data_IF_293060613305
#
_entry.id   IF_293060613305
#
_cell.length_a   1.000
_cell.length_b   1.000
_cell.length_c   1.000
_cell.angle_alpha   90.00
_cell.angle_beta   90.00
_cell.angle_gamma   90.00
#
_symmetry.space_group_name_H-M   'P 1'
#
loop_
_entity.id
_entity.type
_entity.pdbx_description
1 polymer ?
#
# COMPACT_ATOMS: atom_id res chain seq x y z
N UNK A 1 -7.10 -14.67 -32.03
CA UNK A 1 -6.72 -14.48 -30.21
C UNK A 1 -4.96 -13.86 -30.74
N UNK A 2 -5.23 -12.36 -31.18
CA UNK A 2 -3.73 -11.68 -31.78
C UNK A 2 -3.66 -10.35 -30.54
N UNK A 3 -4.18 -10.09 -30.18
CA UNK A 3 -4.58 -9.27 -29.15
C UNK A 3 -3.53 -8.45 -28.32
N UNK A 4 -2.34 -9.23 -28.10
CA UNK A 4 -1.52 -9.33 -26.50
C UNK A 4 0.26 -9.28 -27.21
N UNK A 5 0.55 -8.90 -28.15
CA UNK A 5 1.73 -8.98 -28.37
C UNK A 5 2.10 -7.24 -28.24
N UNK A 6 1.17 -6.01 -27.49
CA UNK A 6 1.50 -4.60 -27.12
C UNK A 6 1.25 -4.76 -25.53
N UNK A 7 0.98 -5.46 -24.97
CA UNK A 7 0.86 -4.98 -23.55
C UNK A 7 1.52 -3.78 -22.82
N UNK A 8 2.89 -4.15 -23.56
CA UNK A 8 4.11 -2.77 -23.03
C UNK A 8 3.97 -1.73 -23.10
N UNK A 9 3.29 -1.90 -24.71
CA UNK A 9 3.60 -0.69 -25.77
C UNK A 9 2.23 0.48 -24.78
N UNK A 10 1.42 -0.66 -24.70
CA UNK A 10 0.05 0.09 -24.03
C UNK A 10 0.06 0.90 -22.66
N UNK A 11 0.81 0.22 -21.91
CA UNK A 11 1.21 0.87 -20.25
C UNK A 11 2.41 1.86 -20.71
N UNK A 12 3.38 1.79 -21.50
CA UNK A 12 4.14 2.67 -21.93
C UNK A 12 3.34 4.14 -22.43
N UNK A 13 2.62 3.83 -23.18
CA UNK A 13 1.55 4.90 -24.05
C UNK A 13 0.63 5.68 -23.13
N UNK A 14 0.57 4.90 -22.27
CA UNK A 14 -0.83 5.49 -20.54
C UNK A 14 0.64 6.27 -20.06
N UNK A 15 1.11 5.54 -19.73
CA UNK A 15 2.24 6.56 -18.83
C UNK A 15 2.98 7.96 -19.18
N UNK A 16 3.10 7.45 -20.69
CA UNK A 16 3.64 9.18 -21.46
C UNK A 16 2.67 10.10 -21.19
N UNK A 17 1.31 10.14 -21.36
CA UNK A 17 0.00 10.85 -20.92
C UNK A 17 0.23 11.69 -19.53
N UNK A 18 0.78 11.10 -18.55
CA UNK A 18 0.64 11.46 -17.21
C UNK A 18 1.63 12.12 -16.82
N UNK A 19 1.00 12.89 -15.61
CA UNK A 19 2.41 13.50 -15.21
C UNK A 19 3.23 12.89 -14.30
N UNK A 20 4.46 13.23 -14.09
CA UNK A 20 5.88 12.22 -13.37
C UNK A 20 5.54 11.86 -11.96
N UNK A 21 4.57 12.40 -11.27
CA UNK A 21 4.44 12.30 -10.14
C UNK A 21 2.90 11.96 -9.70
N UNK A 22 2.38 11.40 -10.78
CA UNK A 22 1.19 10.38 -10.85
C UNK A 22 -0.09 11.63 -11.17
N UNK A 23 -0.97 10.72 -10.63
CA UNK A 23 -2.35 11.30 -10.61
C UNK A 23 -3.08 11.05 -9.36
N UNK A 24 -3.40 12.16 -9.11
CA UNK A 24 -4.45 12.28 -7.77
C UNK A 24 -6.21 12.50 -7.90
N UNK A 25 -6.43 13.05 -8.31
CA UNK A 25 -7.49 13.55 -8.23
C UNK A 25 -8.77 12.09 -9.80
N UNK A 26 -9.94 12.41 -9.00
CA UNK A 26 -10.65 11.08 -9.26
C UNK A 26 -11.01 11.27 -10.83
N UNK A 27 -11.02 12.33 -11.29
CA UNK A 27 -11.34 12.03 -13.03
C UNK A 27 -10.69 11.75 -13.86
N UNK A 28 -9.18 11.88 -13.40
CA UNK A 28 -7.83 11.59 -14.20
C UNK A 28 -7.65 10.09 -13.40
N UNK A 29 -8.33 9.62 -12.64
CA UNK A 29 -7.94 8.25 -11.96
C UNK A 29 -9.41 6.86 -12.61
N UNK A 30 -10.14 7.70 -13.08
CA UNK A 30 -11.41 7.26 -14.12
C UNK A 30 -10.77 7.38 -15.47
N UNK A 31 -10.79 8.29 -15.41
CA UNK A 31 -9.92 8.00 -17.35
C UNK A 31 -9.10 7.40 -17.37
N UNK A 32 -8.12 6.93 -16.70
CA UNK A 32 -6.79 5.84 -16.20
C UNK A 32 -7.20 4.90 -16.64
N UNK A 33 -8.23 4.25 -15.90
CA UNK A 33 -8.73 3.14 -15.31
C UNK A 33 -9.84 2.91 -17.13
N UNK A 34 -10.37 3.76 -17.19
CA UNK A 34 -11.27 3.88 -18.69
C UNK A 34 -10.41 3.21 -19.94
N UNK A 35 -9.09 4.25 -20.03
CA UNK A 35 -8.01 3.71 -20.93
C UNK A 35 -7.59 2.63 -20.81
N UNK A 36 -7.39 2.16 -19.68
CA UNK A 36 -6.55 0.62 -19.54
C UNK A 36 -6.85 -0.30 -19.70
N UNK A 37 -8.28 -0.42 -19.12
CA UNK A 37 -9.25 -1.63 -19.31
C UNK A 37 -9.64 -1.49 -21.01
N UNK A 38 -9.64 -0.58 -21.67
CA UNK A 38 -10.49 -0.14 -22.93
C UNK A 38 -9.76 -1.24 -23.71
N UNK A 39 -7.86 -0.37 -23.50
CA UNK A 39 -6.91 -1.03 -24.49
C UNK A 39 -5.91 -2.25 -24.31
N UNK A 40 -6.78 -3.06 -22.77
CA UNK A 40 -6.19 -3.69 -22.58
C UNK A 40 -6.47 -4.98 -22.07
N UNK A 41 -8.13 -4.56 -22.74
CA UNK A 41 -9.18 -5.82 -22.49
C UNK A 41 -9.58 -6.05 -21.27
N UNK A 42 -8.61 -5.66 -20.08
CA UNK A 42 -8.99 -6.17 -18.78
C UNK A 42 -7.43 -6.78 -18.46
N UNK A 43 -6.59 -7.51 -19.33
CA UNK A 43 -5.38 -8.19 -19.23
C UNK A 43 -4.81 -7.80 -18.47
N UNK A 44 -4.68 -7.21 -17.37
CA UNK A 44 -3.62 -6.64 -16.47
C UNK A 44 -3.47 -7.62 -15.51
N UNK A 45 -1.90 -7.76 -14.92
CA UNK A 45 -1.69 -8.41 -13.64
C UNK A 45 -1.81 -7.42 -12.71
N UNK A 46 -2.58 -7.34 -11.37
CA UNK A 46 -2.41 -6.83 -10.29
C UNK A 46 -1.70 -7.34 -8.91
N UNK A 47 -0.45 -7.14 -9.10
CA UNK A 47 0.83 -7.93 -7.94
C UNK A 47 -0.05 -6.91 -6.87
N UNK A 48 -0.11 -7.40 -5.56
CA UNK A 48 -0.19 -6.85 -3.98
C UNK A 48 1.06 -6.93 -3.43
N UNK A 49 1.36 -6.13 -2.69
CA UNK A 49 2.75 -6.06 -1.58
C UNK A 49 2.97 -7.18 -0.71
N UNK A 50 1.53 -7.72 -0.18
CA UNK A 50 1.76 -9.09 0.57
C UNK A 50 1.03 -10.31 0.62
N UNK A 51 -0.11 -9.90 -0.38
CA UNK A 51 -0.41 -11.03 -1.16
C UNK A 51 -0.78 -11.39 -2.48
N UNK A 52 -1.48 -12.85 -2.89
CA UNK A 52 -1.04 -13.32 -3.92
C UNK A 52 -1.53 -12.32 -5.40
N UNK A 53 -1.28 -12.69 -6.52
CA UNK A 53 -1.10 -11.71 -7.81
C UNK A 53 -2.52 -11.96 -8.12
N UNK A 54 -3.21 -10.95 -9.15
CA UNK A 54 -4.49 -11.30 -10.27
C UNK A 54 -4.12 -10.75 -11.58
N UNK A 55 -4.63 -12.21 -12.69
CA UNK A 55 -4.20 -11.54 -14.27
C UNK A 55 -5.28 -11.14 -14.90
N UNK A 56 -6.38 -10.63 -13.94
CA UNK A 56 -6.87 -9.78 -14.85
C UNK A 56 -7.84 -8.86 -14.13
N UNK A 57 -8.22 -7.58 -14.41
CA UNK A 57 -9.85 -6.94 -13.68
C UNK A 57 -10.27 -6.69 -14.70
N UNK A 58 -11.77 -7.22 -14.49
CA UNK A 58 -13.13 -8.16 -15.62
C UNK A 58 -13.50 -6.55 -15.52
N UNK A 59 -13.66 -5.32 -14.52
CA UNK A 59 -14.22 -4.12 -14.18
C UNK A 59 -14.05 -3.55 -13.15
N UNK A 60 -13.99 -1.96 -13.40
CA UNK A 60 -13.88 -1.26 -11.90
C UNK A 60 -14.80 -0.42 -11.50
N UNK A 61 -15.13 0.36 -10.67
CA UNK A 61 -16.27 1.21 -9.83
C UNK A 61 -15.20 2.12 -9.36
N UNK A 62 -15.17 3.48 -9.24
CA UNK A 62 -15.03 4.54 -8.81
C UNK A 62 -15.68 5.23 -8.12
N UNK A 63 -16.19 5.58 -6.81
CA UNK A 63 -17.36 6.31 -6.18
C UNK A 63 -16.91 7.63 -6.18
N UNK A 64 -17.54 8.48 -5.85
CA UNK A 64 -17.06 10.10 -5.53
C UNK A 64 -16.63 10.06 -4.22
N UNK A 65 -16.82 9.23 -3.50
CA UNK A 65 -15.95 9.56 -2.09
C UNK A 65 -14.46 9.18 -2.16
N UNK A 66 -13.94 8.47 -2.98
CA UNK A 66 -13.02 7.53 -3.55
C UNK A 66 -12.84 6.07 -3.33
N UNK A 67 -13.50 6.06 -3.28
CA UNK A 67 -13.75 3.81 -2.89
C UNK A 67 -13.37 3.43 -4.38
N UNK A 68 -12.21 3.30 -4.90
CA UNK A 68 -12.18 2.42 -5.63
C UNK A 68 -12.46 0.70 -5.50
N UNK A 69 -13.25 0.03 -6.54
CA UNK A 69 -13.50 -1.51 -5.94
C UNK A 69 -12.89 -1.60 -7.45
N UNK A 70 -12.01 -2.96 -7.99
CA UNK A 70 -11.41 -3.70 -8.79
C UNK A 70 -12.14 -4.93 -8.69
N UNK A 71 -13.06 -5.25 -9.82
CA UNK A 71 -13.18 -6.58 -9.47
C UNK A 71 -12.57 -7.84 -10.31
N UNK A 72 -12.16 -8.84 -9.52
CA UNK A 72 -11.34 -9.86 -10.50
C UNK A 72 -11.95 -10.92 -11.47
N UNK A 73 -13.07 -11.17 -10.28
CA UNK A 73 -14.05 -12.07 -11.20
C UNK A 73 -15.72 -11.63 -10.56
N UNK A 74 -16.29 -11.77 -11.89
CA UNK A 74 -17.90 -11.55 -11.19
C UNK A 74 -18.67 -12.62 -12.04
N UNK A 75 -19.09 -13.58 -11.46
CA UNK A 75 -20.00 -14.56 -12.07
C UNK A 75 -21.77 -14.04 -11.78
N UNK A 76 -21.73 -13.10 -11.62
CA UNK A 76 -23.46 -12.58 -11.12
C UNK A 76 -24.27 -12.33 -12.44
N UNK A 77 -23.66 -12.08 -13.66
CA UNK A 77 -23.65 -12.21 -15.26
C UNK A 77 -23.66 -13.07 -15.90
N UNK A 78 -23.09 -13.74 -15.05
CA UNK A 78 -22.98 -15.27 -16.22
C UNK A 78 -23.46 -16.36 -16.25
N UNK A 79 -24.48 -16.59 -17.52
CA UNK A 79 -25.24 -18.08 -17.17
C UNK A 79 -24.04 -19.43 -17.23
N UNK A 80 -24.45 -20.22 -15.95
CA UNK A 80 -23.60 -20.87 -15.45
C UNK A 80 -24.69 -21.92 -15.53
N UNK A 81 -24.25 -23.36 -15.88
CA UNK A 81 -25.40 -24.76 -15.90
C UNK A 81 -24.96 -25.39 -14.68
N UNK A 82 -25.76 -26.17 -13.73
CA UNK A 82 -25.42 -26.23 -12.78
C UNK A 82 -24.18 -27.20 -12.44
N UNK A 83 -23.69 -27.81 -13.19
CA UNK A 83 -22.51 -28.50 -12.74
C UNK A 83 -21.36 -27.68 -12.99
N UNK A 84 -21.16 -26.43 -14.16
CA UNK A 84 -19.93 -25.65 -14.43
C UNK A 84 -20.17 -24.80 -13.06
N UNK A 85 -20.97 -24.44 -12.45
CA UNK A 85 -21.17 -23.66 -11.43
C UNK A 85 -20.82 -24.42 -9.77
N UNK A 86 -21.04 -25.60 -9.56
CA UNK A 86 -20.26 -26.58 -8.66
C UNK A 86 -19.01 -26.87 -9.12
N UNK A 87 -18.40 -26.82 -10.05
CA UNK A 87 -17.30 -26.94 -10.18
C UNK A 87 -16.50 -25.56 -10.31
N UNK A 88 -16.85 -24.72 -10.84
CA UNK A 88 -16.30 -22.86 -10.17
C UNK A 88 -16.21 -22.99 -8.73
N UNK A 89 -17.11 -23.43 -7.79
CA UNK A 89 -17.53 -23.21 -6.51
C UNK A 89 -16.52 -24.04 -5.79
N UNK A 90 -15.69 -24.94 -6.61
CA UNK A 90 -14.50 -25.38 -5.46
C UNK A 90 -13.52 -24.22 -5.33
N UNK A 91 -13.27 -23.19 -6.39
CA UNK A 91 -12.30 -22.58 -6.42
C UNK A 91 -12.60 -21.20 -5.89
N UNK A 92 -13.83 -20.72 -6.45
CA UNK A 92 -14.41 -19.50 -6.19
C UNK A 92 -15.56 -19.79 -5.96
N UNK A 93 -15.79 -19.48 -4.57
CA UNK A 93 -17.02 -20.06 -3.51
C UNK A 93 -17.91 -18.71 -3.94
N UNK A 94 -17.68 -17.81 -3.87
CA UNK A 94 -17.80 -16.86 -4.09
C UNK A 94 -18.77 -16.47 -5.37
N UNK A 95 -19.85 -15.48 -5.70
CA UNK A 95 -20.69 -14.74 -6.92
C UNK A 95 -19.75 -13.98 -7.43
N UNK A 96 -18.76 -12.85 -6.60
CA UNK A 96 -18.06 -12.32 -7.12
C UNK A 96 -16.77 -12.30 -6.26
N UNK A 97 -15.48 -11.59 -6.27
CA UNK A 97 -14.17 -11.76 -5.89
C UNK A 97 -13.99 -10.33 -6.52
N UNK A 98 -13.96 -9.35 -5.18
CA UNK A 98 -13.35 -8.10 -5.68
C UNK A 98 -12.13 -7.03 -4.64
N UNK A 99 -11.46 -6.25 -4.80
CA UNK A 99 -10.60 -5.65 -3.91
C UNK A 99 -11.12 -4.39 -3.72
N UNK A 100 -11.49 -3.53 -2.75
CA UNK A 100 -11.69 -2.71 -2.54
C UNK A 100 -10.82 -1.30 -1.92
N UNK A 101 -10.43 -0.42 -2.05
CA UNK A 101 -9.38 1.09 -1.46
C UNK A 101 -9.85 2.29 -1.71
N UNK A 102 -9.78 2.93 -0.64
CA UNK A 102 -9.44 4.25 -1.24
C UNK A 102 -7.97 4.81 -1.55
N UNK A 103 -9.02 4.65 -3.07
CA UNK A 103 -6.98 5.63 -3.63
C UNK A 103 -7.34 6.82 -3.10
N UNK A 104 -5.24 7.25 -2.72
CA UNK A 104 -4.67 8.24 -2.98
C UNK A 104 -4.79 8.75 -4.22
N UNK A 105 -3.47 7.87 -4.69
CA UNK A 105 -2.57 8.38 -5.69
C UNK A 105 -2.38 7.03 -6.74
N UNK A 106 -1.90 7.29 -7.93
CA UNK A 106 -1.37 6.27 -9.20
C UNK A 106 -0.48 7.03 -9.32
N UNK A 107 0.87 6.09 -9.04
CA UNK A 107 2.11 6.72 -9.96
C UNK A 107 2.75 5.72 -10.92
N UNK A 108 3.32 6.40 -12.44
CA UNK A 108 3.63 5.39 -13.54
C UNK A 108 5.49 5.06 -12.74
N UNK A 109 5.87 3.94 -12.98
CA UNK A 109 7.17 3.68 -12.90
C UNK A 109 7.52 3.38 -14.69
N UNK A 110 8.07 4.13 -15.40
CA UNK A 110 8.30 4.31 -16.86
C UNK A 110 9.80 3.95 -16.78
N UNK A 111 10.12 2.65 -17.75
CA UNK A 111 11.28 2.68 -18.31
C UNK A 111 11.34 2.80 -20.33
N UNK A 112 12.01 2.91 -20.79
CA UNK A 112 12.11 3.48 -22.13
C UNK A 112 10.88 2.80 -22.88
N UNK A 113 10.85 1.17 -22.68
CA UNK A 113 9.95 0.35 -22.90
C UNK A 113 8.83 -0.26 -23.06
N UNK A 114 8.70 -0.17 -21.66
CA UNK A 114 8.13 -0.44 -20.66
C UNK A 114 7.33 0.58 -19.41
N UNK A 115 6.25 0.40 -18.48
CA UNK A 115 5.41 1.32 -17.43
C UNK A 115 4.55 0.43 -16.80
N UNK A 116 4.84 0.63 -15.70
CA UNK A 116 4.18 -0.50 -14.54
C UNK A 116 3.28 1.10 -13.75
N UNK A 117 2.62 0.91 -12.97
CA UNK A 117 1.71 1.81 -12.48
C UNK A 117 1.63 1.02 -10.89
N UNK A 118 1.92 1.98 -9.95
CA UNK A 118 1.61 1.59 -8.37
C UNK A 118 0.86 2.50 -8.12
N UNK A 119 -0.02 1.92 -7.07
CA UNK A 119 -1.31 2.70 -6.74
C UNK A 119 -1.44 2.71 -5.89
N UNK A 120 -1.35 3.72 -4.22
CA UNK A 120 -1.62 4.47 -3.33
C UNK A 120 -2.97 4.67 -2.84
N UNK A 121 -3.12 3.85 -1.37
CA UNK A 121 -4.54 4.08 -0.41
C UNK A 121 -4.66 4.96 0.28
N UNK A 122 -5.28 5.37 0.90
CA UNK A 122 -5.53 5.71 2.55
C UNK A 122 -6.08 4.66 3.30
N UNK A 123 -5.86 4.36 4.46
CA UNK A 123 -6.48 3.40 5.77
C UNK A 123 -7.79 3.77 6.15
N UNK A 124 -8.55 2.62 6.19
CA UNK A 124 -9.51 2.36 6.84
C UNK A 124 -9.66 1.67 7.70
N UNK A 125 -10.37 2.04 9.37
CA UNK A 125 -10.40 1.00 10.07
C UNK A 125 -11.72 -0.15 9.97
N UNK A 126 -11.27 -1.02 10.69
CA UNK A 126 -12.41 -2.16 10.63
C UNK A 126 -13.78 -1.40 11.18
N UNK A 127 -14.03 -0.68 11.82
CA UNK A 127 -15.24 0.17 12.66
C UNK A 127 -15.87 0.62 10.52
N UNK A 128 -14.42 1.62 10.05
CA UNK A 128 -15.52 2.18 9.01
C UNK A 128 -15.54 1.00 8.15
N UNK A 129 -15.14 0.06 7.17
CA UNK A 129 -14.65 -0.91 7.25
C UNK A 129 -16.43 -1.77 7.13
N UNK A 130 -16.68 -2.25 8.30
CA UNK A 130 -17.69 -2.60 8.57
C UNK A 130 -19.24 -1.74 8.32
N UNK A 131 -19.20 -0.51 8.75
CA UNK A 131 -20.13 0.65 8.36
C UNK A 131 -20.34 0.09 6.91
N UNK A 132 -19.32 0.09 5.93
CA UNK A 132 -19.78 0.42 4.57
C UNK A 132 -20.15 -0.71 4.10
N UNK A 133 -20.08 -1.98 4.33
CA UNK A 133 -20.46 -3.19 3.57
C UNK A 133 -21.67 -3.92 4.70
N UNK A 134 -21.50 -3.90 5.12
CA UNK A 134 -22.77 -4.77 6.41
C UNK A 134 -24.37 -3.84 6.32
N UNK A 135 -24.43 -2.21 5.99
CA UNK A 135 -25.75 -1.71 5.30
C UNK A 135 -26.28 -2.78 4.62
N UNK A 136 -27.48 -3.38 4.77
CA UNK A 136 -28.17 -4.03 3.39
C UNK A 136 -27.98 -5.34 3.30
N UNK A 137 -26.79 -5.70 3.98
CA UNK A 137 -26.53 -7.10 4.10
C UNK A 137 -27.09 -8.38 4.62
N UNK A 138 -27.78 -9.06 3.77
CA UNK A 138 -28.04 -10.30 4.62
C UNK A 138 -27.83 -11.17 5.46
N UNK A 139 -25.92 -11.23 5.59
CA UNK A 139 -24.96 -12.45 6.23
C UNK A 139 -24.05 -10.94 5.48
N UNK A 140 -23.11 -10.96 7.04
CA UNK A 140 -21.92 -10.00 7.00
C UNK A 140 -20.48 -10.67 8.14
N UNK A 141 -19.42 -11.19 7.11
CA UNK A 141 -18.24 -11.30 7.95
C UNK A 141 -17.48 -10.80 7.34
N UNK A 142 -16.50 -10.61 9.09
CA UNK A 142 -15.32 -9.96 8.07
C UNK A 142 -13.95 -10.38 9.36
N UNK A 143 -12.68 -10.77 8.23
CA UNK A 143 -11.70 -11.32 8.63
C UNK A 143 -10.45 -10.69 8.49
N UNK A 144 -9.47 -11.07 9.02
CA UNK A 144 -8.06 -11.15 8.66
C UNK A 144 -7.27 -11.58 7.51
N UNK A 145 -6.80 -11.02 6.50
CA UNK A 145 -6.77 -11.85 5.23
C UNK A 145 -5.05 -11.44 5.50
N UNK A 146 -4.69 -10.30 5.33
CA UNK A 146 -3.21 -10.17 5.82
C UNK A 146 -2.75 -9.28 6.22
N UNK A 147 -1.30 -8.84 6.31
CA UNK A 147 -1.03 -7.33 7.00
C UNK A 147 -1.67 -6.09 7.08
N UNK A 148 -1.89 -6.02 5.38
CA UNK A 148 -2.47 -4.78 4.54
C UNK A 148 -3.82 -5.41 3.76
N UNK A 149 -4.54 -6.04 4.61
CA UNK A 149 -5.28 -6.42 3.69
C UNK A 149 -6.51 -7.06 4.95
N UNK A 150 -7.83 -6.37 4.39
CA UNK A 150 -9.06 -7.41 5.70
C UNK A 150 -10.11 -8.13 4.82
N UNK A 151 -10.51 -9.06 5.33
CA UNK A 151 -11.51 -9.93 3.86
C UNK A 151 -12.99 -9.35 4.16
N UNK A 152 -13.62 -9.27 3.31
CA UNK A 152 -15.35 -8.52 4.03
C UNK A 152 -16.09 -9.91 2.80
N UNK A 153 -16.67 -10.83 3.75
CA UNK A 153 -17.48 -11.95 3.17
C UNK A 153 -19.13 -11.44 3.20
N UNK A 154 -19.85 -10.98 2.37
CA UNK A 154 -21.09 -10.31 2.80
C UNK A 154 -22.18 -11.50 2.00
N UNK A 155 -23.69 -11.29 2.21
CA UNK A 155 -24.67 -11.88 1.34
C UNK A 155 -25.35 -10.77 1.24
N UNK A 156 -25.37 -10.76 -0.20
CA UNK A 156 -26.79 -9.23 -0.05
C UNK A 156 -27.51 -9.60 -1.04
N UNK A 157 -28.87 -9.70 -1.08
CA UNK A 157 -29.75 -10.07 -2.06
C UNK A 157 -29.20 -11.74 -2.56
N UNK A 158 -28.76 -12.50 -1.67
CA UNK A 158 -28.63 -13.68 -2.59
C UNK A 158 -27.08 -13.87 -3.05
N UNK A 159 -26.87 -12.81 -3.17
CA UNK A 159 -25.55 -12.57 -4.33
C UNK A 159 -24.23 -13.19 -2.95
N UNK A 160 -23.32 -14.11 -2.93
CA UNK A 160 -22.13 -13.82 -2.36
C UNK A 160 -20.74 -13.69 -2.61
N UNK A 161 -20.76 -12.32 -2.13
CA UNK A 161 -19.29 -11.60 -2.51
C UNK A 161 -18.18 -11.76 -1.48
N UNK A 162 -16.83 -12.09 -2.03
CA UNK A 162 -15.39 -11.86 -1.16
C UNK A 162 -15.15 -10.77 -2.00
N UNK A 163 -14.91 -9.45 -0.41
CA UNK A 163 -14.15 -8.25 -0.98
C UNK A 163 -13.04 -8.02 0.00
N UNK A 164 -11.64 -8.13 -0.97
CA UNK A 164 -10.42 -8.00 0.16
C UNK A 164 -10.31 -6.72 0.09
N UNK A 165 -10.21 -5.71 1.20
CA UNK A 165 -10.31 -4.56 1.54
C UNK A 165 -8.94 -4.30 1.83
N UNK A 166 -7.86 -3.29 0.91
CA UNK A 166 -6.80 -2.66 1.56
C UNK A 166 -6.94 -1.89 2.36
N UNK A 167 -5.91 -1.60 3.49
CA UNK A 167 -6.22 -0.98 4.73
C UNK A 167 -5.49 -0.20 5.05
N UNK A 168 -4.22 -0.03 4.17
CA UNK A 168 -2.84 0.61 4.39
C UNK A 168 -2.38 1.47 4.10
N UNK A 169 -2.06 2.65 4.33
CA UNK A 169 -1.53 4.22 3.47
C UNK A 169 -0.43 4.25 2.71
N UNK A 170 -0.25 3.20 2.03
CA UNK A 170 1.47 2.56 1.52
C UNK A 170 1.33 2.40 -0.35
N UNK A 171 2.10 2.39 -0.91
CA UNK A 171 2.42 1.74 -2.04
C UNK A 171 2.05 0.30 -2.34
N UNK A 172 0.91 -0.17 -2.41
CA UNK A 172 0.89 -1.64 -2.08
C UNK A 172 0.48 -2.35 -3.44
N UNK A 173 0.05 -1.78 -4.91
CA UNK A 173 -0.56 -2.43 -5.46
C UNK A 173 0.24 -2.08 -6.96
N UNK A 174 0.87 -2.87 -7.67
CA UNK A 174 1.17 -3.02 -9.22
C UNK A 174 0.79 -3.56 -10.26
N UNK A 175 -0.12 -2.98 -10.54
CA UNK A 175 -0.70 -2.60 -12.16
C UNK A 175 0.66 -2.90 -13.49
N UNK A 176 0.46 -4.19 -13.58
CA UNK A 176 2.33 -4.73 -14.43
C UNK A 176 0.81 -5.12 -16.00
N UNK A 177 1.92 -4.72 -17.45
CA UNK A 177 1.43 -5.25 -18.36
C UNK A 177 1.98 -6.83 -18.73
N UNK A 178 0.88 -7.90 -18.90
CA UNK A 178 1.39 -9.01 -19.67
C UNK A 178 2.06 -9.35 -20.49
N UNK A 179 2.78 -10.50 -20.25
CA UNK A 179 3.97 -11.00 -20.78
C UNK A 179 5.02 -10.26 -21.34
N UNK A 180 5.38 -9.12 -20.31
CA UNK A 180 6.79 -8.48 -19.94
C UNK A 180 8.01 -9.47 -19.47
N UNK A 181 7.59 -10.74 -18.72
CA UNK A 181 8.76 -11.47 -18.17
C UNK A 181 8.98 -10.96 -16.88
N UNK A 182 8.22 -9.65 -16.62
CA UNK A 182 8.15 -9.27 -14.62
C UNK A 182 7.49 -9.98 -14.28
N UNK A 183 8.17 -10.68 -13.05
CA UNK A 183 7.74 -11.79 -12.12
C UNK A 183 6.96 -10.98 -10.95
N UNK A 184 5.92 -11.72 -10.29
CA UNK A 184 5.23 -11.45 -9.01
C UNK A 184 6.59 -10.89 -8.05
N UNK A 185 7.32 -11.66 -7.99
CA UNK A 185 8.74 -11.35 -7.18
C UNK A 185 9.40 -10.06 -7.57
N UNK A 186 9.44 -9.71 -8.72
CA UNK A 186 9.63 -8.59 -9.39
C UNK A 186 9.31 -7.35 -8.49
N UNK A 187 8.12 -7.24 -8.35
CA UNK A 187 7.28 -6.15 -8.38
C UNK A 187 6.89 -5.64 -7.06
N UNK A 188 7.53 -6.90 -6.24
CA UNK A 188 7.07 -6.46 -4.55
C UNK A 188 8.04 -6.31 -4.38
N UNK A 189 9.55 -6.33 -5.01
CA UNK A 189 10.58 -5.54 -4.69
C UNK A 189 10.75 -3.78 -5.13
N UNK A 190 9.82 -3.56 -6.10
CA UNK A 190 9.54 -2.61 -6.60
C UNK A 190 8.91 -1.64 -5.75
N UNK A 191 7.62 -2.31 -5.05
CA UNK A 191 6.61 -1.91 -4.37
C UNK A 191 7.74 -1.42 -2.86
N UNK A 192 7.94 -2.81 -2.42
CA UNK A 192 9.45 -1.87 -1.00
C UNK A 192 10.59 -1.10 -1.05
N UNK A 193 10.88 -0.91 -2.28
CA UNK A 193 11.98 0.10 -2.91
C UNK A 193 11.16 1.90 -2.85
N UNK A 194 10.26 1.19 -3.84
CA UNK A 194 9.25 2.50 -4.10
C UNK A 194 8.99 3.07 -2.71
N UNK A 195 8.43 2.59 -1.83
CA UNK A 195 8.00 3.17 -0.34
C UNK A 195 8.97 3.48 0.67
N UNK A 196 10.59 3.07 0.80
CA UNK A 196 11.49 3.61 0.88
C UNK A 196 11.81 4.64 0.46
N UNK A 197 11.67 5.14 -0.81
CA UNK A 197 12.21 6.17 -1.74
C UNK A 197 10.85 7.17 -1.14
N UNK A 198 9.70 7.16 -1.52
CA UNK A 198 8.96 7.99 -0.29
C UNK A 198 9.29 8.07 0.88
N UNK A 199 9.87 7.28 1.73
CA UNK A 199 9.93 7.66 3.51
C UNK A 199 11.30 8.69 3.46
N UNK A 200 12.08 8.62 2.32
CA UNK A 200 13.29 9.50 1.96
C UNK A 200 13.01 10.51 1.51
N UNK A 201 12.10 10.68 0.88
CA UNK A 201 11.64 12.58 0.38
C UNK A 201 11.00 12.53 1.38
N UNK A 202 10.00 12.14 2.20
CA UNK A 202 9.64 12.83 2.87
C UNK A 202 10.69 13.69 4.73
N UNK A 203 11.52 12.49 4.51
CA UNK A 203 12.64 12.87 5.63
C UNK A 203 13.53 13.95 4.94
N UNK A 204 13.90 14.06 4.51
CA UNK A 204 14.72 15.48 3.40
C UNK A 204 13.21 16.53 3.50
N UNK A 205 12.03 16.32 3.55
CA UNK A 205 11.54 17.63 3.63
C UNK A 205 11.77 17.76 4.70
N UNK A 206 11.50 16.87 6.15
CA UNK A 206 11.72 17.15 7.64
C UNK A 206 12.96 17.69 7.78
N UNK A 207 13.99 17.28 7.12
CA UNK A 207 15.17 17.94 7.45
C UNK A 207 15.65 18.92 7.23
N UNK A 208 15.30 19.76 5.74
CA UNK A 208 14.88 20.87 5.64
C UNK A 208 14.36 21.57 6.04
N UNK A 209 12.57 21.80 6.45
CA UNK A 209 12.40 22.40 7.27
C UNK A 209 13.44 22.68 8.71
N UNK A 210 13.74 21.82 9.22
CA UNK A 210 14.50 21.55 10.78
C UNK A 210 15.44 22.41 10.74
N UNK A 211 16.11 22.84 9.53
CA UNK A 211 17.13 23.55 9.03
C UNK A 211 17.17 25.08 9.32
N UNK A 212 15.30 25.35 8.78
CA UNK A 212 15.05 26.97 8.69
C UNK A 212 14.43 27.48 9.76
N UNK A 213 14.51 26.64 11.09
CA UNK A 213 13.46 26.63 12.11
C UNK A 213 14.74 27.54 13.33
N UNK A 214 14.23 28.36 13.99
CA UNK A 214 14.91 28.98 14.99
C UNK A 214 15.05 28.30 16.31
N UNK A 215 15.93 28.25 17.12
CA UNK A 215 16.38 27.38 18.34
C UNK A 215 14.68 27.70 19.33
N UNK A 216 14.36 28.62 19.22
CA UNK A 216 13.39 29.07 19.96
C UNK A 216 11.82 28.40 19.67
N UNK A 217 11.78 27.79 18.29
CA UNK A 217 10.45 27.40 17.75
C UNK A 217 10.33 25.56 18.19
N UNK A 218 10.30 25.45 19.50
CA UNK A 218 10.42 24.25 20.02
C UNK A 218 9.06 23.62 19.78
N UNK A 219 7.97 23.67 19.59
CA UNK A 219 6.65 23.07 18.82
C UNK A 219 6.62 22.55 17.45
N UNK A 220 7.47 23.89 16.62
CA UNK A 220 7.93 23.05 15.24
C UNK A 220 8.99 22.05 15.22
N UNK A 221 9.60 22.17 16.25
CA UNK A 221 11.10 21.19 16.00
C UNK A 221 10.32 20.05 16.43
N UNK A 222 9.78 19.97 17.58
CA UNK A 222 8.66 18.52 17.83
C UNK A 222 7.66 18.18 16.93
N UNK A 223 7.26 18.84 16.37
CA UNK A 223 5.91 18.84 15.02
C UNK A 223 7.07 17.95 13.40
N UNK A 224 7.93 18.50 13.82
CA UNK A 224 9.18 17.87 12.80
C UNK A 224 9.75 16.04 13.23
N UNK A 225 10.09 16.54 14.47
CA UNK A 225 10.42 14.86 15.08
C UNK A 225 9.30 14.10 14.88
N UNK A 226 8.22 14.39 15.52
CA UNK A 226 6.98 13.31 15.13
C UNK A 226 6.55 13.21 14.07
N UNK A 227 6.38 14.39 13.04
CA UNK A 227 7.06 13.56 11.51
C UNK A 227 7.12 12.35 11.11
N UNK A 228 8.78 12.45 11.28
CA UNK A 228 9.64 11.71 11.10
C UNK A 228 9.42 10.54 11.65
N UNK A 229 9.23 10.16 12.84
CA UNK A 229 8.46 9.05 13.66
C UNK A 229 7.85 8.54 12.95
N UNK A 230 6.52 9.06 12.65
CA UNK A 230 5.31 8.54 11.62
C UNK A 230 6.06 8.15 10.04
N UNK A 231 6.79 8.42 9.87
CA UNK A 231 7.33 8.03 8.58
C UNK A 231 8.29 6.95 8.82
N UNK A 232 9.15 6.65 9.92
CA UNK A 232 9.34 5.32 10.45
C UNK A 232 8.64 4.20 10.72
N UNK A 233 7.51 4.91 11.25
CA UNK A 233 6.32 3.94 11.59
C UNK A 233 6.33 3.48 10.25
N UNK A 234 5.72 3.97 9.31
CA UNK A 234 5.72 3.39 8.13
C UNK A 234 6.56 2.34 7.51
N UNK A 235 7.32 2.80 7.58
CA UNK A 235 8.76 2.09 7.05
C UNK A 235 8.67 0.79 7.52
N UNK A 236 8.80 0.23 8.94
CA UNK A 236 9.22 -0.51 10.07
C UNK A 236 7.86 -1.36 8.95
N UNK A 237 6.56 -0.57 9.01
CA UNK A 237 5.69 -1.94 8.85
C UNK A 237 5.84 -2.12 7.35
N UNK A 238 6.32 -1.46 6.51
CA UNK A 238 6.68 -2.31 5.24
C UNK A 238 8.09 -3.14 5.33
N UNK A 239 8.99 -2.77 6.10
CA UNK A 239 9.90 -3.83 6.98
C UNK A 239 9.43 -5.34 7.48
N UNK A 240 8.28 -5.25 8.24
CA UNK A 240 7.72 -6.25 8.87
C UNK A 240 7.02 -7.21 7.63
N UNK A 241 6.45 -6.42 6.65
CA UNK A 241 6.43 -7.18 5.40
C UNK A 241 7.70 -7.94 4.45
N UNK A 242 8.71 -7.30 4.15
CA UNK A 242 9.84 -7.90 3.53
C UNK A 242 10.65 -8.73 4.12
N UNK A 243 10.45 -8.58 5.46
CA UNK A 243 10.88 -10.00 6.27
C UNK A 243 10.56 -10.94 6.80
N UNK A 244 8.77 -11.00 5.94
CA UNK A 244 8.18 -12.25 6.37
C UNK A 244 8.05 -12.02 8.53
N UNK A 245 8.17 -11.06 8.71
CA UNK A 245 7.95 -11.03 10.11
C UNK A 245 6.50 -11.27 11.16
N UNK A 246 6.34 -11.96 11.97
CA UNK A 246 5.02 -12.06 12.64
C UNK A 246 4.48 -10.81 13.66
N UNK A 247 3.12 -9.87 12.60
CA UNK A 247 2.83 -9.17 14.04
C UNK A 247 1.28 -8.97 14.64
N UNK A 248 1.49 -8.78 15.68
CA UNK A 248 0.27 -9.37 16.39
C UNK A 248 -0.94 -8.43 16.99
N UNK A 249 -0.92 -7.34 15.84
CA UNK A 249 -2.17 -6.53 15.82
C UNK A 249 -2.13 -5.94 14.38
N UNK A 250 -2.98 -5.64 14.15
CA UNK A 250 -3.37 -5.09 12.92
C UNK A 250 -2.80 -3.44 12.45
N UNK A 251 -3.03 -2.95 11.10
CA UNK A 251 -1.79 -2.30 10.70
C UNK A 251 -1.83 -0.72 11.39
N UNK A 252 -3.28 -0.33 11.62
CA UNK A 252 -3.45 0.79 12.34
C UNK A 252 -3.06 0.90 14.02
N UNK A 253 -2.91 -0.14 14.55
CA UNK A 253 -2.70 -0.39 15.71
C UNK A 253 -1.05 -0.74 16.06
N UNK A 254 -0.11 -0.97 15.19
CA UNK A 254 1.10 -1.38 15.58
C UNK A 254 1.92 0.20 15.77
N UNK A 255 2.01 0.49 16.86
CA UNK A 255 2.42 1.90 16.85
C UNK A 255 4.11 1.72 16.75
N UNK A 256 5.24 2.88 16.81
CA UNK A 256 6.40 2.31 17.14
C UNK A 256 7.23 1.36 17.83
N UNK A 257 6.56 1.45 19.04
CA UNK A 257 7.10 0.60 20.10
C UNK A 257 6.77 -0.83 19.90
N UNK A 258 5.87 -1.12 19.37
CA UNK A 258 5.45 -2.54 19.19
C UNK A 258 6.24 -2.71 17.38
N UNK A 259 5.85 -1.96 16.54
CA UNK A 259 6.96 -2.23 15.73
C UNK A 259 8.60 -2.12 15.45
N UNK A 260 8.78 -1.76 16.58
CA UNK A 260 10.28 -2.02 17.15
C UNK A 260 10.70 -2.96 17.71
N UNK A 261 9.66 -3.64 18.61
CA UNK A 261 9.58 -5.05 19.38
C UNK A 261 9.68 -6.07 18.04
N UNK A 262 9.13 -6.13 17.29
CA UNK A 262 8.61 -7.26 16.18
C UNK A 262 10.28 -7.25 15.63
N UNK A 263 10.67 -5.77 14.81
CA UNK A 263 11.95 -5.69 13.83
C UNK A 263 12.90 -6.35 14.31
N UNK A 264 13.66 -5.94 15.73
CA UNK A 264 14.42 -6.48 16.49
C UNK A 264 14.94 -7.67 16.44
N UNK A 265 14.00 -8.69 16.48
CA UNK A 265 14.01 -9.63 16.57
C UNK A 265 14.91 -10.80 15.27
N UNK A 266 14.48 -10.23 14.21
CA UNK A 266 15.63 -10.60 13.66
C UNK A 266 16.93 -9.42 13.20
N UNK A 267 17.51 -8.90 14.36
CA UNK A 267 18.45 -7.85 13.93
C UNK A 267 19.64 -8.22 15.16
N UNK A 268 20.96 -7.84 14.65
CA UNK A 268 22.21 -8.03 15.81
C UNK A 268 21.88 -7.13 16.25
N UNK A 269 22.94 -7.10 16.76
CA UNK A 269 23.11 -6.18 18.94
C UNK A 269 23.05 -4.41 18.03
N UNK A 270 24.07 -4.15 17.11
CA UNK A 270 24.56 -2.94 16.65
C UNK A 270 23.35 -2.35 16.55
N UNK A 271 22.31 -3.09 15.26
CA UNK A 271 20.69 -2.55 14.85
C UNK A 271 20.04 -2.82 16.37
N UNK A 272 19.94 -3.49 16.76
CA UNK A 272 19.08 -3.48 18.29
C UNK A 272 19.17 -2.19 19.18
N UNK A 273 20.53 -1.78 19.17
CA UNK A 273 21.08 -0.60 19.87
C UNK A 273 20.64 0.65 18.88
N UNK A 274 20.80 0.39 17.70
CA UNK A 274 20.37 1.78 16.74
C UNK A 274 18.74 1.88 16.67
N UNK A 275 18.04 0.96 16.87
CA UNK A 275 16.86 0.71 16.86
C UNK A 275 15.86 1.41 18.48
N UNK A 276 16.88 0.98 19.34
CA UNK A 276 16.42 1.49 20.49
C UNK A 276 16.77 3.22 21.17
N UNK A 277 18.09 3.70 20.38
CA UNK A 277 18.27 4.94 20.44
C UNK A 277 17.52 5.90 19.56
N UNK A 278 16.75 5.40 18.48
CA UNK A 278 15.55 5.95 17.70
C UNK A 278 14.61 6.20 18.35
N UNK A 279 13.88 4.92 19.20
CA UNK A 279 13.04 4.82 19.75
C UNK A 279 12.71 6.18 21.14
N UNK A 280 13.83 5.81 21.47
CA UNK A 280 14.04 6.85 22.93
C UNK A 280 14.26 8.33 22.69
N UNK A 281 14.96 8.72 21.43
CA UNK A 281 15.26 10.32 21.35
C UNK A 281 13.37 10.41 20.86
N UNK A 282 12.67 9.87 19.74
CA UNK A 282 11.79 10.07 19.04
C UNK A 282 10.37 10.20 20.41
N UNK A 283 10.22 9.31 21.85
CA UNK A 283 9.42 9.25 22.42
C UNK A 283 9.61 10.94 23.21
N UNK A 284 10.83 11.14 23.21
CA UNK A 284 10.92 12.43 24.37
C UNK A 284 10.11 13.89 23.49
N UNK A 285 10.20 13.47 22.14
CA UNK A 285 9.43 14.69 21.08
C UNK A 285 8.04 14.86 20.89
N UNK A 286 7.14 13.13 21.11
CA UNK A 286 5.95 12.76 21.11
C UNK A 286 4.98 12.96 22.55
N UNK A 287 6.04 13.18 23.38
CA UNK A 287 5.15 13.06 24.63
C UNK A 287 5.51 14.06 25.77
N UNK A 288 4.73 14.28 26.42
CA UNK A 288 4.94 15.66 27.21
C UNK A 288 5.73 14.86 28.62
N UNK A 289 7.07 14.62 28.15
CA UNK A 289 7.96 13.81 29.41
C UNK A 289 8.75 14.47 30.07
N UNK A 290 8.44 16.01 30.30
CA UNK A 290 9.45 17.36 30.75
C UNK A 290 10.88 17.29 30.44
N UNK A 291 11.20 16.32 29.36
CA UNK A 291 12.83 16.98 29.21
C UNK A 291 12.89 18.00 28.41
N UNK A 292 14.06 18.98 28.40
CA UNK A 292 14.65 19.94 27.08
C UNK A 292 14.42 19.17 25.32
N UNK A 293 13.70 19.71 25.05
CA UNK A 293 13.57 19.44 23.68
C UNK A 293 14.75 20.28 22.49
N UNK A 294 15.52 19.67 22.24
CA UNK A 294 16.81 20.95 21.54
C UNK A 294 16.85 20.55 19.66
N UNK A 295 17.31 21.07 19.18
CA UNK A 295 17.45 21.21 17.75
C UNK A 295 18.46 19.82 17.42
N UNK A 296 19.40 19.82 17.89
CA UNK A 296 20.33 19.13 17.68
C UNK A 296 20.16 17.49 17.60
N UNK A 297 19.15 17.12 19.04
CA UNK A 297 18.87 15.88 19.04
C UNK A 297 17.55 15.64 18.01
N UNK A 298 16.90 16.73 17.55
CA UNK A 298 16.01 16.79 16.41
C UNK A 298 16.95 15.73 15.32
N UNK A 299 17.77 16.57 15.24
CA UNK A 299 18.68 16.55 13.58
C UNK A 299 19.03 14.66 13.60
N UNK A 300 19.60 14.74 14.95
CA UNK A 300 19.91 12.97 15.30
C UNK A 300 19.25 12.22 15.29
N UNK A 301 17.49 12.11 15.81
CA UNK A 301 16.86 11.14 15.63
C UNK A 301 16.50 11.15 14.02
N UNK A 302 16.29 12.05 13.31
CA UNK A 302 15.86 12.11 11.78
C UNK A 302 16.62 11.62 11.38
N UNK A 303 18.34 12.13 11.37
CA UNK A 303 19.27 11.28 10.37
C UNK A 303 19.59 10.04 10.98
N UNK A 304 19.68 9.67 11.73
CA UNK A 304 19.13 7.73 12.56
C UNK A 304 18.67 7.10 11.53
N UNK A 305 17.01 8.00 11.46
CA UNK A 305 15.73 7.05 11.12
C UNK A 305 16.11 7.60 9.24
N UNK A 306 16.55 8.33 9.00
CA UNK A 306 16.97 8.33 7.58
C UNK A 306 18.17 7.42 7.28
N UNK A 307 18.85 7.31 8.20
CA UNK A 307 20.75 6.15 7.49
C UNK A 307 19.62 4.77 7.76
N UNK A 308 18.72 4.65 8.62
CA UNK A 308 18.00 3.34 8.43
C UNK A 308 17.54 2.96 7.32
N UNK A 309 16.27 4.18 6.97
CA UNK A 309 15.91 3.91 5.67
C UNK A 309 16.56 3.21 4.31
N UNK A 310 17.88 4.37 4.16
CA UNK A 310 18.83 4.11 3.48
C UNK A 310 19.26 2.48 3.84
N UNK A 311 19.49 1.94 4.14
CA UNK A 311 20.38 0.86 4.67
C UNK A 311 19.44 0.09 4.06
N UNK A 312 18.16 -0.23 4.45
CA UNK A 312 16.97 -0.93 4.48
C UNK A 312 16.49 -0.72 2.80
N UNK A 313 16.72 -0.15 2.47
CA UNK A 313 16.68 0.29 0.86
C UNK A 313 17.81 -0.63 0.01
N UNK A 314 18.83 -0.54 0.70
CA UNK A 314 19.98 -1.22 0.15
C UNK A 314 19.84 -2.41 -0.06
N UNK A 315 19.32 -2.77 1.19
CA UNK A 315 19.26 -4.24 1.26
C UNK A 315 17.92 -4.94 0.27
N UNK A 316 17.00 -4.15 0.44
CA UNK A 316 15.67 -4.46 -0.86
C UNK A 316 16.44 -4.87 -1.75
N UNK A 317 17.44 -4.19 -2.59
CA UNK A 317 18.10 -4.20 -3.74
C UNK A 317 19.01 -4.82 -3.80
N UNK A 318 19.25 -6.18 -3.03
CA UNK A 318 20.53 -7.12 -2.92
C UNK A 318 19.74 -8.51 -3.27
#
# INVERSE_FOLDING_TARGET
MHYLNDSAAIFKSIADKMPPDGIVEKADIRAFFDELLKLTKGLVIVDFIDTANWDVIEKYELLDDGLLDLTWHDYREKEERPEEKEVREVVFPGDRHALALYVDSIKPISAPNVAIFLINSYSKTEKEIRALYSKGADEFHYEDGSFFEKRVVRRNSGVLEFIDFHCAPIYSLALIPKRTGIKSYDSRFILYKFNCEQCLARLEKVSSALHGLDLRDRDEISAGVVTARRVFEFLLKVECCYAGLEVTKGYSGMLLGDLITVVKRGKDEKARAELGRIAELANNYAHDTGKPVTKEAAFEVVDLITNYVRKLHITIGR
#
